data_IF_156318255986
#
_entry.id   IF_156318255986
#
_cell.length_a   1.000
_cell.length_b   1.000
_cell.length_c   1.000
_cell.angle_alpha   90.00
_cell.angle_beta   90.00
_cell.angle_gamma   90.00
#
_symmetry.space_group_name_H-M   'P 1'
#
loop_
_entity.id
_entity.type
_entity.pdbx_description
1 polymer ?
#
# COMPACT_ATOMS: atom_id res chain seq x y z
N UNK A 1 -4.74 12.94 11.42
CA UNK A 1 -4.23 11.74 10.72
C UNK A 1 -4.88 11.22 9.32
N UNK A 2 -4.04 11.04 8.38
CA UNK A 2 -3.88 10.85 6.76
C UNK A 2 -4.26 9.46 6.72
N UNK A 3 -4.21 8.48 7.38
CA UNK A 3 -4.84 7.32 7.65
C UNK A 3 -6.28 6.66 7.90
N UNK A 4 -6.74 8.06 8.36
CA UNK A 4 -8.35 8.01 8.71
C UNK A 4 -8.95 9.33 7.45
N UNK A 5 -8.39 9.75 6.57
CA UNK A 5 -8.95 10.44 5.94
C UNK A 5 -9.26 9.00 4.24
N UNK A 6 -8.11 8.35 4.79
CA UNK A 6 -8.07 7.47 3.64
C UNK A 6 -8.88 6.27 3.78
N UNK A 7 -9.10 5.83 4.73
CA UNK A 7 -10.10 4.96 5.31
C UNK A 7 -11.38 4.94 4.64
N UNK A 8 -11.84 6.34 4.92
CA UNK A 8 -13.06 7.04 4.08
C UNK A 8 -13.71 6.47 2.94
N UNK A 9 -12.06 6.43 1.74
CA UNK A 9 -12.85 5.70 0.15
C UNK A 9 -13.02 4.77 0.56
N UNK A 10 -14.39 4.62 -0.43
CA UNK A 10 -14.51 3.29 -0.62
C UNK A 10 -13.98 2.38 -1.54
N UNK A 11 -13.92 1.17 -1.29
CA UNK A 11 -12.95 0.23 -1.88
C UNK A 11 -13.91 -0.22 -3.01
N UNK A 12 -14.13 0.16 -4.10
CA UNK A 12 -14.63 -0.89 -4.92
C UNK A 12 -14.23 -2.00 -6.02
N UNK A 13 -12.97 -2.33 -5.25
CA UNK A 13 -12.49 -4.00 -5.97
C UNK A 13 -13.27 -4.86 -5.52
N UNK A 14 -13.47 -5.63 -6.48
CA UNK A 14 -14.13 -7.30 -6.18
C UNK A 14 -13.52 -7.78 -4.92
N UNK A 15 -14.24 -8.55 -4.09
CA UNK A 15 -13.61 -9.20 -2.91
C UNK A 15 -12.37 -10.03 -3.13
N UNK A 16 -12.09 -10.51 -4.35
CA UNK A 16 -10.74 -11.55 -4.61
C UNK A 16 -9.43 -10.26 -4.78
N UNK A 17 -9.47 -9.23 -4.40
CA UNK A 17 -8.99 -8.05 -4.81
C UNK A 17 -8.32 -7.49 -3.62
N UNK A 18 -9.25 -8.09 -2.62
CA UNK A 18 -9.15 -7.14 -0.73
C UNK A 18 -8.27 -8.30 0.05
N UNK A 19 -7.31 -8.90 -0.57
CA UNK A 19 -6.39 -8.97 -0.16
C UNK A 19 -5.45 -8.33 1.03
N UNK A 20 -5.37 -7.22 0.69
CA UNK A 20 -4.92 -5.81 1.06
C UNK A 20 -5.49 -4.17 1.17
N UNK A 21 -5.63 -3.93 2.59
CA UNK A 21 -7.07 -3.10 2.99
C UNK A 21 -6.20 -1.85 2.11
N UNK A 22 -7.30 -1.17 1.44
CA UNK A 22 -6.88 -0.18 0.60
C UNK A 22 -6.17 1.27 1.08
N UNK A 23 -6.83 1.44 2.30
CA UNK A 23 -6.13 3.01 3.06
C UNK A 23 -4.68 2.46 2.83
N UNK A 24 -3.77 1.08 3.22
CA UNK A 24 -2.53 0.95 3.58
C UNK A 24 -1.86 0.76 1.61
N UNK A 25 -2.48 0.38 1.30
CA UNK A 25 -1.82 0.68 0.06
C UNK A 25 -1.73 2.45 -0.70
N UNK A 26 -2.62 2.77 -0.68
CA UNK A 26 -3.12 4.21 -0.48
C UNK A 26 -1.68 5.07 -0.11
N UNK A 27 -1.74 4.79 1.15
CA UNK A 27 -0.61 5.32 1.76
C UNK A 27 0.72 4.99 1.88
N UNK A 28 0.61 3.99 1.39
CA UNK A 28 2.57 3.39 0.77
C UNK A 28 2.53 3.79 -0.44
N UNK A 29 1.68 4.02 -1.08
CA UNK A 29 1.85 4.67 -2.93
C UNK A 29 1.99 6.26 -2.55
N UNK A 30 1.71 7.02 -1.62
CA UNK A 30 2.14 8.59 -1.88
C UNK A 30 3.38 8.58 -0.91
N UNK A 31 3.74 7.90 -0.04
CA UNK A 31 5.25 7.77 0.12
C UNK A 31 6.05 7.18 -0.47
N UNK A 32 5.73 6.12 -1.61
CA UNK A 32 6.77 6.02 -2.29
C UNK A 32 7.14 7.21 -3.41
N UNK A 33 5.87 7.39 -3.82
CA UNK A 33 5.61 8.61 -4.68
C UNK A 33 6.72 9.61 -4.23
N UNK A 34 6.56 10.42 -3.03
CA UNK A 34 7.20 11.61 -2.32
C UNK A 34 8.85 10.90 -2.30
N UNK A 35 9.00 9.72 -2.34
CA UNK A 35 10.66 8.95 -2.26
C UNK A 35 11.00 8.85 -3.65
N UNK A 36 10.18 9.78 -4.80
CA UNK A 36 11.00 9.39 -6.27
C UNK A 36 10.00 8.56 -6.64
N UNK A 37 8.95 7.59 -6.27
CA UNK A 37 8.67 6.69 -7.37
C UNK A 37 7.47 7.05 -8.22
N UNK A 38 8.33 6.87 -9.61
CA UNK A 38 7.30 7.38 -10.57
C UNK A 38 6.35 6.53 -11.63
N UNK A 39 6.61 5.27 -11.00
CA UNK A 39 5.38 3.88 -11.68
C UNK A 39 5.05 3.09 -10.78
N UNK A 40 4.00 2.45 -10.93
CA UNK A 40 3.45 1.29 -9.87
C UNK A 40 4.94 0.34 -9.63
N UNK A 41 5.49 -0.11 -10.53
CA UNK A 41 6.79 -0.98 -10.86
C UNK A 41 7.58 -0.61 -9.34
N UNK A 42 7.61 1.12 -9.65
CA UNK A 42 8.47 1.53 -8.49
C UNK A 42 7.98 1.53 -7.02
N UNK A 43 6.78 1.71 -6.95
CA UNK A 43 5.72 1.54 -5.64
C UNK A 43 6.17 0.32 -5.27
N UNK A 44 5.48 -0.63 -5.93
CA UNK A 44 6.09 -2.02 -5.65
C UNK A 44 7.25 -1.85 -5.27
N UNK A 45 8.38 -1.78 -5.88
CA UNK A 45 9.81 -2.19 -4.99
C UNK A 45 9.73 -1.23 -3.73
N UNK A 46 9.21 -0.26 -3.95
CA UNK A 46 9.10 0.71 -2.29
C UNK A 46 8.77 0.09 -1.32
N UNK A 47 7.70 -0.52 -1.48
CA UNK A 47 6.86 -0.90 -0.28
C UNK A 47 7.90 -2.25 0.19
N UNK A 48 8.41 -3.16 -1.38
CA UNK A 48 9.19 -4.61 -0.83
C UNK A 48 9.79 -3.99 -0.29
N UNK A 49 11.39 -3.29 -0.20
CA UNK A 49 12.14 -2.45 0.52
C UNK A 49 11.61 -2.07 2.12
N UNK A 50 10.43 -1.68 2.14
CA UNK A 50 10.43 -1.14 3.88
C UNK A 50 9.70 -1.96 3.93
N UNK A 51 8.90 -2.96 3.64
CA UNK A 51 7.74 -3.72 4.95
C UNK A 51 7.99 -4.14 5.70
N UNK A 52 9.18 -4.46 6.42
CA UNK A 52 9.44 -4.98 7.36
C UNK A 52 9.11 -3.56 8.45
N UNK A 53 9.70 -2.46 7.89
CA UNK A 53 9.91 -1.46 8.79
C UNK A 53 8.17 -1.09 8.83
N UNK A 54 7.43 -0.88 7.44
CA UNK A 54 5.85 -0.82 7.74
C UNK A 54 5.36 -1.54 8.50
N UNK A 55 5.30 -3.07 8.69
CA UNK A 55 4.59 -3.78 9.00
C UNK A 55 4.64 -3.39 10.55
N UNK A 56 5.59 -3.03 11.17
CA UNK A 56 6.05 -3.04 12.86
C UNK A 56 4.95 -1.69 12.85
N UNK A 57 5.84 -0.47 11.88
CA UNK A 57 5.02 1.27 12.52
C UNK A 57 3.37 0.93 12.29
N UNK A 58 2.85 0.11 11.24
CA UNK A 58 1.50 -0.08 11.26
C UNK A 58 0.51 -1.24 11.92
N UNK A 59 1.71 -1.78 12.86
CA UNK A 59 1.19 -3.20 13.10
C UNK A 59 0.53 -4.75 12.28
N UNK A 60 0.86 -4.32 10.85
CA UNK A 60 0.38 -5.43 9.77
C UNK A 60 1.10 -6.48 9.99
N UNK A 61 0.54 -7.71 8.78
CA UNK A 61 1.16 -8.39 9.10
C UNK A 61 1.61 -9.19 7.78
N UNK A 62 1.64 -7.86 6.87
CA UNK A 62 1.94 -8.59 5.20
C UNK A 62 3.35 -9.45 5.08
N UNK A 63 2.79 -10.55 4.33
CA UNK A 63 3.95 -11.38 4.14
C UNK A 63 4.81 -11.00 2.56
N UNK A 64 3.79 -10.76 1.44
CA UNK A 64 4.21 -10.35 0.50
C UNK A 64 3.46 -9.02 0.13
N UNK A 65 4.19 -8.23 -0.71
CA UNK A 65 3.47 -7.09 -1.05
C UNK A 65 2.27 -7.12 -2.70
N UNK A 66 1.30 -6.37 -2.79
CA UNK A 66 0.63 -5.88 -4.03
C UNK A 66 1.30 -5.79 -4.88
N UNK A 67 1.06 -6.80 -5.80
CA UNK A 67 1.45 -6.71 -7.28
C UNK A 67 0.86 -5.64 -7.73
N UNK A 68 1.98 -5.14 -8.85
CA UNK A 68 1.02 -3.65 -9.61
C UNK A 68 0.33 -4.37 -10.77
N UNK A 69 0.05 -5.55 -11.25
CA UNK A 69 -1.07 -5.81 -11.71
C UNK A 69 -2.24 -6.14 -10.88
N UNK A 70 -2.48 -6.67 -9.87
CA UNK A 70 -3.23 -6.96 -8.92
C UNK A 70 -3.91 -5.67 -7.98
N UNK A 71 -4.16 -4.69 -8.17
CA UNK A 71 -4.31 -3.54 -7.24
C UNK A 71 -5.30 -3.03 -8.13
#
# INVERSE_FOLDING_TARGET
>A
MLLNHLSKIADHRRSEGRRYPLNYILLFSVLAILSGATSYRKIQRFIAAHRVRLNELFSLKWKRVPAHTTV
#
